data_IF_461776068899
#
_entry.id   IF_461776068899
#
_cell.length_a   1.000
_cell.length_b   1.000
_cell.length_c   1.000
_cell.angle_alpha   90.00
_cell.angle_beta   90.00
_cell.angle_gamma   90.00
#
_symmetry.space_group_name_H-M   'P 1'
#
loop_
_entity.id
_entity.type
_entity.pdbx_description
1 polymer ?
#
# COMPACT_ATOMS: atom_id res chain seq x y z
N UNK A 1 -29.62 37.73 20.27
CA UNK A 1 -29.78 37.68 19.10
C UNK A 1 -29.89 36.02 18.10
N UNK A 2 -31.17 36.38 17.96
CA UNK A 2 -32.01 35.30 17.29
C UNK A 2 -31.51 35.15 16.01
N UNK A 3 -30.74 33.66 15.87
CA UNK A 3 -30.27 33.37 14.49
C UNK A 3 -31.76 32.76 13.58
N UNK A 4 -32.07 33.88 12.66
CA UNK A 4 -33.22 33.66 12.10
C UNK A 4 -32.77 32.40 10.41
N UNK A 5 -33.31 31.64 10.44
CA UNK A 5 -32.82 30.87 9.50
C UNK A 5 -34.02 31.44 8.26
N UNK A 6 -33.45 31.44 7.16
CA UNK A 6 -33.98 32.12 6.31
C UNK A 6 -34.95 30.88 5.35
N UNK A 7 -36.03 30.51 5.75
CA UNK A 7 -36.72 29.50 5.17
C UNK A 7 -36.77 29.62 3.54
N UNK A 8 -37.33 30.52 3.13
CA UNK A 8 -37.43 31.34 1.80
C UNK A 8 -36.50 30.03 0.78
N UNK A 9 -35.73 29.49 1.39
CA UNK A 9 -34.72 28.94 0.35
C UNK A 9 -35.29 27.48 -0.59
N UNK A 10 -36.44 26.97 0.48
CA UNK A 10 -36.82 25.88 0.20
C UNK A 10 -38.41 26.13 -0.35
N UNK A 11 -39.18 27.07 -0.39
CA UNK A 11 -40.36 27.54 -1.00
C UNK A 11 -41.04 27.78 -2.49
N UNK A 12 -39.49 27.90 -2.71
CA UNK A 12 -40.00 28.31 -4.73
C UNK A 12 -40.43 26.71 -5.16
N UNK A 13 -41.31 26.31 -5.69
CA UNK A 13 -41.38 25.05 -6.87
C UNK A 13 -40.74 26.08 -7.84
N UNK A 14 -39.36 24.87 -7.23
CA UNK A 14 -38.77 24.47 -9.02
C UNK A 14 -39.70 24.44 -10.39
N UNK A 15 -40.07 25.22 -10.88
CA UNK A 15 -40.45 24.81 -12.05
C UNK A 15 -39.71 24.07 -12.89
N UNK A 16 -39.59 22.75 -13.05
CA UNK A 16 -38.98 22.07 -14.10
C UNK A 16 -39.35 21.88 -15.25
N UNK A 17 -38.80 23.18 -16.18
CA UNK A 17 -39.18 23.47 -17.41
C UNK A 17 -38.62 21.84 -18.10
N UNK A 18 -39.15 21.81 -18.71
CA UNK A 18 -39.74 20.27 -19.68
C UNK A 18 -38.54 20.79 -20.38
N UNK A 19 -37.49 21.01 -20.36
CA UNK A 19 -36.30 20.85 -21.15
C UNK A 19 -36.39 19.26 -22.01
N UNK A 20 -36.77 19.53 -23.25
CA UNK A 20 -37.01 18.03 -24.16
C UNK A 20 -35.76 17.45 -24.05
N UNK A 21 -35.93 15.61 -23.61
CA UNK A 21 -34.93 15.06 -23.06
C UNK A 21 -34.25 14.58 -24.33
N UNK A 22 -33.52 15.33 -24.78
CA UNK A 22 -32.27 14.92 -25.67
C UNK A 22 -32.29 13.34 -24.88
N UNK A 23 -32.35 12.53 -25.80
CA UNK A 23 -31.82 11.21 -25.82
C UNK A 23 -29.91 11.01 -25.46
N UNK A 24 -29.81 10.85 -24.49
CA UNK A 24 -28.57 10.91 -23.91
C UNK A 24 -27.92 9.48 -25.06
N UNK A 25 -27.38 9.59 -25.86
CA UNK A 25 -26.38 8.49 -26.22
C UNK A 25 -25.25 8.58 -25.26
N UNK A 26 -25.03 7.69 -24.65
CA UNK A 26 -23.92 6.99 -24.37
C UNK A 26 -22.80 6.55 -24.80
N UNK A 27 -21.45 7.55 -24.46
CA UNK A 27 -20.00 7.21 -25.18
C UNK A 27 -19.68 5.85 -24.83
N UNK A 28 -20.10 5.17 -26.28
CA UNK A 28 -19.87 3.42 -26.69
C UNK A 28 -17.86 4.26 -25.77
N UNK A 29 -17.72 3.09 -25.40
CA UNK A 29 -15.88 2.58 -25.36
C UNK A 29 -15.46 1.22 -25.74
N UNK A 30 -14.85 1.20 -26.89
CA UNK A 30 -14.43 0.15 -27.54
C UNK A 30 -13.30 0.03 -26.90
N UNK A 31 -12.84 -1.64 -26.38
CA UNK A 31 -11.79 -2.04 -25.66
C UNK A 31 -10.07 -1.33 -26.08
N UNK A 32 -9.67 -1.36 -25.85
CA UNK A 32 -7.85 -0.14 -25.85
C UNK A 32 -8.09 0.81 -27.40
N UNK A 33 -9.52 1.68 -26.70
CA UNK A 33 -9.58 3.01 -27.06
C UNK A 33 -8.38 3.93 -26.95
N UNK A 34 -7.58 3.97 -25.32
CA UNK A 34 -7.01 4.65 -25.18
C UNK A 34 -5.46 4.40 -26.00
N UNK A 35 -5.10 3.19 -26.64
CA UNK A 35 -3.67 3.38 -27.13
C UNK A 35 -3.67 4.22 -28.59
N UNK A 36 -5.00 4.76 -28.98
CA UNK A 36 -5.28 5.37 -30.56
C UNK A 36 -5.38 6.61 -30.63
N UNK A 37 -5.87 7.38 -29.24
CA UNK A 37 -6.64 8.09 -28.61
C UNK A 37 -5.51 9.40 -28.81
N UNK A 38 -5.82 10.80 -29.35
CA UNK A 38 -4.70 11.74 -29.53
C UNK A 38 -5.71 12.13 -28.04
N UNK A 39 -5.05 13.04 -26.82
CA UNK A 39 -5.54 13.81 -26.28
C UNK A 39 -5.77 15.35 -26.73
N UNK A 40 -6.74 16.14 -26.01
CA UNK A 40 -7.25 17.29 -26.60
C UNK A 40 -6.50 18.24 -25.92
N UNK A 41 -6.06 17.94 -24.77
CA UNK A 41 -6.10 18.79 -23.46
C UNK A 41 -5.00 18.42 -23.06
N UNK A 42 -3.59 18.85 -21.89
CA UNK A 42 -2.77 18.53 -21.01
C UNK A 42 -3.54 16.96 -20.24
N UNK A 43 -4.68 17.51 -19.53
CA UNK A 43 -4.74 16.29 -18.49
C UNK A 43 -5.87 14.92 -19.16
N UNK A 44 -6.45 15.42 -20.41
CA UNK A 44 -6.38 14.18 -20.95
C UNK A 44 -5.12 13.19 -21.80
N UNK A 45 -4.14 14.23 -22.13
CA UNK A 45 -3.29 13.66 -22.55
C UNK A 45 -2.04 13.14 -21.29
N UNK A 46 -2.22 13.50 -20.14
CA UNK A 46 -2.00 12.76 -19.05
C UNK A 46 -2.68 11.68 -18.56
N UNK A 47 -3.92 11.35 -18.46
CA UNK A 47 -4.80 10.52 -18.66
C UNK A 47 -4.64 9.42 -19.66
N UNK A 48 -4.22 9.43 -20.85
CA UNK A 48 -4.17 8.56 -21.75
C UNK A 48 -2.70 7.96 -21.61
N UNK A 49 -1.79 8.50 -21.41
CA UNK A 49 -0.33 8.36 -21.19
C UNK A 49 -0.15 7.00 -19.92
N UNK A 50 -0.96 7.42 -18.67
CA UNK A 50 -1.17 6.48 -17.97
C UNK A 50 -2.35 5.52 -18.11
N UNK A 51 -2.84 5.41 -18.98
CA UNK A 51 -3.84 3.94 -19.15
C UNK A 51 -2.88 3.46 -19.87
N UNK A 52 -2.33 4.23 -20.62
CA UNK A 52 -1.32 3.23 -21.92
C UNK A 52 -0.52 2.72 -20.50
N UNK A 53 0.39 2.97 -19.99
CA UNK A 53 1.77 2.19 -19.23
C UNK A 53 0.80 1.61 -18.04
N UNK A 54 -0.44 1.87 -17.65
CA UNK A 54 -1.18 0.45 -16.83
C UNK A 54 -1.32 -0.69 -17.51
N UNK A 55 -1.87 -0.61 -19.07
CA UNK A 55 -2.33 -1.48 -19.97
C UNK A 55 -0.85 -2.47 -20.36
N UNK A 56 0.28 -1.74 -20.27
CA UNK A 56 1.91 -2.50 -20.93
C UNK A 56 1.97 -3.01 -19.94
N UNK A 57 1.68 -2.81 -18.48
CA UNK A 57 2.29 -3.38 -17.53
C UNK A 57 1.25 -4.99 -16.84
N UNK A 58 -0.28 -4.58 -17.32
CA UNK A 58 -1.26 -5.64 -17.26
C UNK A 58 -0.51 -6.75 -18.54
N UNK A 59 -0.05 -6.36 -19.47
CA UNK A 59 0.46 -7.21 -20.58
C UNK A 59 1.85 -7.79 -20.37
N UNK A 60 2.45 -7.85 -18.92
CA UNK A 60 3.91 -8.06 -18.50
C UNK A 60 4.82 -7.36 -19.10
N UNK A 61 4.46 -6.21 -19.58
CA UNK A 61 5.63 -5.18 -21.17
C UNK A 61 5.96 -4.44 -19.74
N UNK A 62 7.27 -4.71 -18.90
CA UNK A 62 7.49 -4.33 -17.53
C UNK A 62 8.52 -3.28 -18.58
N UNK A 63 8.86 -2.86 -19.54
CA UNK A 63 10.01 -2.17 -20.23
C UNK A 63 9.33 -0.99 -20.61
N UNK A 64 8.36 -1.25 -21.54
CA UNK A 64 7.74 -0.16 -22.24
C UNK A 64 6.98 0.17 -20.78
N UNK A 65 6.38 -0.01 -20.01
CA UNK A 65 5.50 0.39 -18.94
C UNK A 65 6.32 1.23 -18.03
N UNK A 66 7.58 0.95 -18.23
CA UNK A 66 8.48 1.85 -17.20
C UNK A 66 8.78 2.96 -17.95
N UNK A 67 9.03 3.20 -18.99
CA UNK A 67 9.22 3.73 -20.10
C UNK A 67 7.48 5.06 -19.72
N UNK A 68 6.87 4.71 -20.05
CA UNK A 68 5.40 5.20 -19.87
C UNK A 68 5.18 5.97 -19.17
N UNK A 69 5.77 5.12 -18.14
CA UNK A 69 5.23 5.71 -16.80
C UNK A 69 6.14 7.18 -16.23
N UNK A 70 7.49 6.57 -17.16
CA UNK A 70 8.32 7.96 -16.88
C UNK A 70 7.84 9.41 -17.47
N UNK A 71 7.56 8.73 -18.77
CA UNK A 71 7.07 9.84 -19.58
C UNK A 71 5.42 10.35 -18.90
N UNK A 72 4.95 9.75 -18.21
CA UNK A 72 3.73 10.41 -17.61
C UNK A 72 4.20 11.70 -16.43
N UNK A 73 4.95 11.14 -15.87
CA UNK A 73 5.39 11.51 -14.74
C UNK A 73 6.08 12.86 -15.19
N UNK A 74 6.81 12.89 -15.92
CA UNK A 74 7.57 14.15 -17.18
C UNK A 74 6.29 15.18 -17.14
N UNK A 75 4.99 14.80 -17.23
CA UNK A 75 4.12 15.72 -17.79
C UNK A 75 2.96 16.04 -16.65
N UNK A 76 2.77 15.20 -15.29
CA UNK A 76 2.07 15.35 -14.19
C UNK A 76 2.56 16.47 -13.52
N UNK A 77 1.61 17.89 -13.34
CA UNK A 77 2.00 19.00 -12.50
C UNK A 77 2.03 18.66 -11.19
N UNK A 78 3.37 19.31 -10.77
CA UNK A 78 3.02 19.07 -9.40
C UNK A 78 2.26 19.38 -8.10
N UNK A 79 1.12 19.87 -8.83
CA UNK A 79 0.20 20.27 -7.74
C UNK A 79 -0.91 18.66 -7.89
N UNK A 80 -0.92 17.82 -8.77
CA UNK A 80 -1.54 16.48 -8.58
C UNK A 80 -0.51 15.10 -7.98
N UNK A 81 -0.80 15.57 -7.05
CA UNK A 81 0.24 14.63 -5.70
C UNK A 81 -0.31 12.63 -6.13
N UNK A 82 -1.66 12.67 -6.63
CA UNK A 82 -2.61 11.62 -6.53
C UNK A 82 -2.09 11.19 -7.66
N UNK A 83 -1.60 11.79 -9.62
CA UNK A 83 -1.17 10.65 -10.08
C UNK A 83 0.08 10.57 -10.50
N UNK A 84 1.31 11.69 -9.54
CA UNK A 84 2.66 11.54 -9.52
C UNK A 84 2.52 10.29 -8.59
N UNK A 85 1.80 10.02 -7.08
CA UNK A 85 1.91 8.66 -6.80
C UNK A 85 1.61 7.47 -7.37
N UNK A 86 0.43 7.69 -8.18
CA UNK A 86 0.44 6.26 -9.03
C UNK A 86 1.11 6.17 -9.74
N UNK A 87 2.15 6.94 -10.49
CA UNK A 87 3.03 6.51 -11.62
C UNK A 87 3.84 6.44 -11.00
N UNK A 88 4.60 7.08 -9.74
CA UNK A 88 6.03 6.47 -9.30
C UNK A 88 5.49 5.01 -8.35
N UNK A 89 4.43 4.77 -8.26
CA UNK A 89 4.37 2.95 -7.44
C UNK A 89 4.30 2.27 -8.90
N UNK A 90 3.30 2.63 -10.00
CA UNK A 90 3.88 1.75 -10.95
C UNK A 90 5.07 1.77 -11.86
N UNK A 91 5.97 3.09 -11.62
CA UNK A 91 7.25 2.73 -12.10
C UNK A 91 7.81 1.28 -10.90
N UNK A 92 8.23 1.67 -9.93
CA UNK A 92 8.44 0.96 -8.99
C UNK A 92 8.26 -0.41 -9.18
N UNK A 93 6.84 -1.00 -9.20
CA UNK A 93 6.46 -2.03 -9.46
C UNK A 93 7.07 -3.25 -10.88
N UNK A 94 7.37 -2.15 -11.74
CA UNK A 94 7.69 -2.33 -13.28
C UNK A 94 9.15 -2.68 -12.54
N UNK A 95 10.31 -1.86 -12.21
CA UNK A 95 11.05 -1.92 -11.67
C UNK A 95 11.97 -2.99 -10.98
N UNK A 96 10.62 -3.70 -9.92
CA UNK A 96 11.15 -5.28 -9.42
C UNK A 96 10.79 -6.24 -10.20
N UNK A 97 9.64 -6.18 -11.27
CA UNK A 97 9.49 -7.52 -12.13
C UNK A 97 11.05 -7.26 -13.49
N UNK A 98 11.68 -6.16 -13.10
CA UNK A 98 12.74 -6.30 -14.25
C UNK A 98 14.34 -6.53 -13.34
N UNK A 99 13.75 -7.09 -12.22
CA UNK A 99 15.36 -7.60 -10.83
C UNK A 99 15.86 -6.01 -11.05
N UNK A 100 15.31 -4.75 -10.90
CA UNK A 100 15.96 -3.48 -10.80
C UNK A 100 15.47 -2.83 -9.41
N UNK A 101 16.00 -3.84 -8.10
CA UNK A 101 15.80 -3.29 -6.74
C UNK A 101 15.88 -2.31 -6.20
N UNK A 102 17.62 -2.02 -7.08
CA UNK A 102 17.53 -0.21 -6.50
C UNK A 102 16.79 0.79 -6.60
N UNK A 103 16.44 0.80 -8.11
CA UNK A 103 15.30 2.00 -8.86
C UNK A 103 14.16 1.56 -8.00
N UNK A 104 13.47 0.61 -7.84
CA UNK A 104 12.33 0.42 -7.18
C UNK A 104 12.50 0.68 -5.52
N UNK A 105 13.36 0.92 -5.10
CA UNK A 105 14.38 1.35 -3.61
C UNK A 105 14.02 3.12 -3.82
N UNK A 106 14.30 3.46 -4.72
CA UNK A 106 14.54 5.25 -5.06
C UNK A 106 12.92 5.82 -5.26
N UNK A 107 12.19 4.68 -5.87
CA UNK A 107 10.64 5.43 -5.89
C UNK A 107 10.23 4.90 -4.70
N UNK A 108 10.39 4.41 -4.02
CA UNK A 108 10.04 3.76 -2.52
C UNK A 108 10.26 5.44 -1.49
N UNK A 109 11.61 5.61 -1.33
CA UNK A 109 11.49 6.98 -1.13
C UNK A 109 11.02 7.94 -1.34
N UNK A 110 11.06 8.54 -2.79
CA UNK A 110 9.73 9.22 -2.99
C UNK A 110 8.74 9.48 -3.21
N UNK A 111 7.74 8.02 -2.88
CA UNK A 111 6.62 7.98 -2.38
C UNK A 111 6.73 8.05 -0.51
N UNK A 112 7.70 7.89 0.14
CA UNK A 112 7.79 8.68 1.19
C UNK A 112 7.17 9.92 1.47
N UNK A 113 8.22 10.66 0.70
CA UNK A 113 7.73 11.98 0.91
C UNK A 113 6.60 12.26 0.46
N UNK A 114 6.02 11.66 -0.68
CA UNK A 114 4.74 12.01 -0.90
C UNK A 114 3.38 11.46 -0.06
N UNK A 115 3.67 10.77 1.33
CA UNK A 115 2.62 10.01 1.97
C UNK A 115 1.84 10.97 3.09
N UNK A 116 0.57 11.13 2.71
CA UNK A 116 0.04 12.29 3.36
C UNK A 116 -0.78 11.42 4.41
N UNK A 117 -1.50 10.05 4.24
CA UNK A 117 -2.06 9.62 4.85
C UNK A 117 -2.06 7.96 4.85
N UNK A 118 -2.67 7.82 6.52
CA UNK A 118 -2.44 5.95 6.35
C UNK A 118 -2.33 4.77 5.15
N UNK A 119 -3.71 4.99 4.22
CA UNK A 119 -3.20 4.11 3.35
C UNK A 119 -1.96 4.48 2.55
N UNK A 120 -1.63 5.89 1.89
CA UNK A 120 -0.74 5.84 1.90
C UNK A 120 1.02 5.20 2.23
N UNK A 121 0.55 5.30 3.14
CA UNK A 121 2.12 5.06 4.26
C UNK A 121 1.73 3.17 4.48
N UNK A 122 0.80 2.58 4.16
CA UNK A 122 0.58 1.35 4.04
C UNK A 122 0.93 0.59 2.59
N UNK A 123 0.42 1.11 1.73
CA UNK A 123 0.94 0.99 0.20
C UNK A 123 2.68 1.00 -0.09
N UNK A 124 3.19 1.76 0.93
CA UNK A 124 4.05 1.94 1.14
C UNK A 124 5.04 0.88 1.13
N UNK A 125 4.39 0.39 2.66
CA UNK A 125 5.26 -1.00 3.59
C UNK A 125 5.34 -1.64 2.42
N UNK A 126 3.70 -2.04 2.04
CA UNK A 126 3.79 -3.70 1.26
C UNK A 126 4.61 -3.22 0.33
N UNK A 127 5.06 -2.28 -0.62
CA UNK A 127 6.48 -2.01 -1.53
C UNK A 127 7.64 -2.77 -0.97
N UNK A 128 7.64 -1.81 0.14
CA UNK A 128 9.27 -2.18 0.90
C UNK A 128 9.42 -3.81 0.67
N UNK A 129 8.24 -4.33 1.85
CA UNK A 129 8.39 -5.67 2.18
C UNK A 129 8.81 -6.57 0.90
N UNK A 130 7.76 -6.03 -0.33
CA UNK A 130 8.19 -7.00 -1.38
C UNK A 130 9.46 -6.36 -1.85
N UNK A 131 10.00 -5.58 -2.33
CA UNK A 131 11.44 -4.99 -2.46
C UNK A 131 12.46 -5.93 -1.58
N UNK A 132 12.72 -5.68 -0.08
CA UNK A 132 13.38 -6.53 0.78
C UNK A 132 12.87 -8.17 0.22
N UNK A 133 11.82 -8.50 0.50
CA UNK A 133 11.76 -10.23 0.17
C UNK A 133 12.57 -10.24 -1.28
N UNK A 134 12.59 -9.91 -2.10
CA UNK A 134 13.55 -10.09 -3.10
C UNK A 134 14.71 -9.85 -3.70
N UNK A 135 15.38 -8.53 -2.15
CA UNK A 135 16.38 -8.68 -1.69
C UNK A 135 17.06 -9.30 -0.87
N UNK A 136 16.38 -10.61 -0.52
CA UNK A 136 16.64 -11.62 0.72
C UNK A 136 16.74 -11.04 1.74
N UNK A 137 16.38 -9.54 2.39
CA UNK A 137 16.64 -8.64 3.51
C UNK A 137 15.30 -9.22 4.27
N UNK A 138 15.67 -10.06 5.28
CA UNK A 138 14.47 -11.04 5.54
C UNK A 138 14.04 -9.75 7.52
N UNK A 139 15.48 -9.16 7.95
CA UNK A 139 15.16 -8.07 8.79
C UNK A 139 13.99 -7.12 8.26
N UNK A 140 14.53 -6.11 6.89
CA UNK A 140 13.90 -5.19 6.55
C UNK A 140 12.69 -5.96 5.94
N UNK A 141 12.23 -6.61 5.25
CA UNK A 141 10.93 -6.96 4.94
C UNK A 141 9.91 -7.31 6.17
N UNK A 142 10.79 -7.73 7.38
CA UNK A 142 9.87 -8.40 8.20
C UNK A 142 9.54 -6.94 9.44
N UNK A 143 10.18 -5.87 9.43
CA UNK A 143 9.71 -4.47 10.10
C UNK A 143 8.37 -3.82 9.10
N UNK A 144 8.74 -3.70 7.87
CA UNK A 144 7.98 -3.43 6.98
C UNK A 144 6.67 -4.41 7.13
N UNK A 145 6.45 -5.44 7.07
CA UNK A 145 5.10 -6.22 7.66
C UNK A 145 5.05 -5.97 8.82
N UNK A 146 5.55 -5.92 9.82
CA UNK A 146 5.18 -5.21 11.12
C UNK A 146 4.25 -4.29 11.26
N UNK A 147 4.78 -2.80 10.26
CA UNK A 147 3.93 -1.94 10.11
C UNK A 147 2.85 -1.97 9.57
N UNK A 148 2.71 -2.88 8.19
CA UNK A 148 1.27 -2.97 7.77
C UNK A 148 0.28 -3.78 8.58
N UNK A 149 0.55 -4.77 9.99
CA UNK A 149 -0.08 -5.06 10.31
C UNK A 149 -0.79 -4.70 11.72
N UNK A 150 -0.06 -3.58 12.08
CA UNK A 150 -0.47 -3.00 13.00
C UNK A 150 -1.16 -1.83 12.53
N UNK A 151 -1.55 -1.72 11.34
CA UNK A 151 -2.59 -0.45 10.65
C UNK A 151 -3.41 -1.60 10.06
N UNK A 152 -3.36 -2.94 9.48
CA UNK A 152 -4.37 -3.63 8.72
C UNK A 152 -4.30 -5.46 9.56
N UNK A 153 -4.54 -5.72 10.22
CA UNK A 153 -4.39 -6.62 11.49
C UNK A 153 -5.41 -8.07 10.27
N UNK A 154 -6.00 -7.53 9.69
CA UNK A 154 -7.24 -8.22 9.15
C UNK A 154 -6.96 -8.98 7.68
N UNK A 155 -5.76 -9.01 6.86
CA UNK A 155 -5.15 -8.99 6.30
C UNK A 155 -4.15 -10.65 6.32
N UNK A 156 -5.00 -11.55 5.67
CA UNK A 156 -4.32 -13.28 5.91
C UNK A 156 -2.54 -13.15 5.63
N UNK A 157 -2.26 -12.67 4.65
CA UNK A 157 -1.56 -12.67 3.85
C UNK A 157 -0.41 -12.23 4.37
N UNK A 158 -0.83 -10.90 5.24
CA UNK A 158 0.61 -10.25 5.75
C UNK A 158 1.21 -10.95 6.85
N UNK A 159 0.27 -11.61 8.01
CA UNK A 159 0.70 -12.46 8.30
C UNK A 159 1.14 -13.78 8.47
N UNK A 160 1.00 -14.68 7.55
CA UNK A 160 1.44 -15.46 6.48
C UNK A 160 3.05 -15.04 6.33
N UNK A 161 3.00 -14.11 5.56
CA UNK A 161 4.64 -13.69 5.22
C UNK A 161 5.66 -13.25 6.27
N UNK A 162 4.96 -12.47 7.60
CA UNK A 162 5.51 -12.13 9.03
C UNK A 162 6.06 -13.76 9.49
N UNK A 163 5.00 -14.35 9.36
CA UNK A 163 5.38 -15.89 10.14
C UNK A 163 6.82 -16.62 9.07
N UNK A 164 6.87 -16.45 7.85
CA UNK A 164 7.90 -16.73 7.33
C UNK A 164 9.42 -16.14 7.50
N UNK A 165 8.85 -14.59 7.68
CA UNK A 165 10.61 -14.16 8.50
C UNK A 165 10.55 -14.64 9.37
N UNK A 166 9.88 -14.89 10.60
CA UNK A 166 10.50 -15.17 11.78
C UNK A 166 10.52 -17.07 11.84
N UNK A 167 10.35 -17.56 10.97
CA UNK A 167 10.68 -19.10 10.98
C UNK A 167 12.26 -18.50 10.52
N UNK A 168 12.68 -17.84 9.05
CA UNK A 168 13.93 -17.88 8.91
C UNK A 168 14.91 -17.61 9.85
N UNK A 169 14.37 -16.42 10.63
CA UNK A 169 14.94 -15.69 12.06
C UNK A 169 15.38 -16.99 12.81
N UNK A 170 14.39 -17.84 12.92
CA UNK A 170 14.42 -18.93 14.01
C UNK A 170 15.39 -19.96 13.55
N UNK A 171 16.08 -20.35 12.84
CA UNK A 171 16.18 -21.85 11.49
C UNK A 171 17.81 -21.10 11.75
N UNK A 172 17.85 -19.50 11.43
CA UNK A 172 19.45 -18.57 11.41
C UNK A 172 20.15 -18.94 12.77
N UNK A 173 19.16 -18.87 13.44
CA UNK A 173 19.76 -18.37 14.83
C UNK A 173 20.23 -20.15 15.22
N UNK A 174 19.10 -21.38 14.92
CA UNK A 174 19.47 -22.47 15.67
C UNK A 174 20.77 -23.26 15.81
N UNK A 175 21.83 -22.25 14.81
CA UNK A 175 22.99 -22.31 14.67
C UNK A 175 24.13 -22.01 15.95
N UNK A 176 23.02 -21.13 16.94
CA UNK A 176 23.82 -20.53 18.01
C UNK A 176 22.48 -19.82 18.54
N UNK A 177 22.45 -20.47 19.53
CA UNK A 177 21.54 -20.10 21.21
C UNK A 177 19.75 -19.31 20.17
N UNK A 178 19.08 -19.85 19.85
CA UNK A 178 17.72 -20.05 19.94
C UNK A 178 17.34 -18.70 21.06
N UNK A 179 16.56 -17.43 19.94
CA UNK A 179 15.70 -16.42 21.04
C UNK A 179 14.00 -17.77 20.81
N UNK A 180 13.52 -17.96 22.25
CA UNK A 180 12.32 -18.61 22.01
C UNK A 180 11.50 -17.81 21.73
N UNK A 181 11.69 -16.73 21.37
CA UNK A 181 10.62 -15.45 20.99
C UNK A 181 10.12 -16.01 19.70
N UNK A 182 11.31 -16.09 18.47
CA UNK A 182 11.05 -15.56 16.98
C UNK A 182 9.95 -17.06 17.10
N UNK A 183 10.23 -18.43 17.12
CA UNK A 183 9.46 -19.43 17.36
C UNK A 183 8.12 -19.34 17.94
N UNK A 184 8.16 -18.66 18.80
CA UNK A 184 6.75 -18.40 19.09
C UNK A 184 5.82 -17.09 18.23
N UNK A 185 6.67 -16.62 18.09
CA UNK A 185 6.20 -15.23 17.04
C UNK A 185 5.80 -15.76 15.47
N UNK A 186 6.47 -16.86 15.15
CA UNK A 186 5.63 -17.45 14.15
C UNK A 186 4.43 -18.18 14.17
N UNK A 187 4.49 -18.73 15.20
CA UNK A 187 3.51 -19.61 15.69
C UNK A 187 2.51 -18.56 15.58
N UNK A 188 2.19 -17.43 16.62
CA UNK A 188 1.29 -16.54 16.57
C UNK A 188 0.90 -16.23 15.39
N UNK A 189 1.88 -16.02 14.37
CA UNK A 189 1.05 -15.48 13.22
C UNK A 189 0.65 -16.53 12.33
N UNK A 190 0.93 -17.50 12.17
CA UNK A 190 0.66 -18.99 12.01
C UNK A 190 -1.29 -18.86 12.06
N UNK A 191 -1.52 -18.82 13.46
CA UNK A 191 -2.49 -18.85 13.91
C UNK A 191 -3.26 -17.95 13.76
N UNK A 192 -2.93 -16.68 13.62
CA UNK A 192 -3.70 -15.24 13.12
C UNK A 192 -4.44 -15.41 11.40
N UNK A 193 -3.21 -16.41 10.44
CA UNK A 193 -3.40 -16.58 9.05
C UNK A 193 -4.58 -17.31 9.31
N UNK A 194 -4.54 -18.54 9.96
CA UNK A 194 -5.86 -19.10 9.65
C UNK A 194 -6.90 -18.76 9.85
N UNK A 195 -6.91 -18.15 11.74
CA UNK A 195 -8.24 -17.67 11.76
C UNK A 195 -8.72 -16.41 11.02
N UNK A 196 -8.02 -15.74 10.54
CA UNK A 196 -8.36 -14.51 9.71
C UNK A 196 -9.05 -15.45 7.82
N UNK A 197 -8.36 -16.56 7.67
CA UNK A 197 -8.81 -17.55 6.30
C UNK A 197 -10.05 -18.18 6.93
N UNK A 198 -10.46 -18.43 7.79
CA UNK A 198 -11.86 -18.96 8.38
C UNK A 198 -12.99 -17.95 8.59
N UNK A 199 -12.31 -16.77 8.60
CA UNK A 199 -13.54 -15.69 9.12
C UNK A 199 -13.88 -15.83 10.48
N UNK A 200 -12.74 -16.35 11.14
CA UNK A 200 -13.52 -16.54 12.93
C UNK A 200 -13.08 -15.63 13.39
N UNK A 201 -13.52 -14.10 13.59
CA UNK A 201 -12.78 -12.82 14.15
C UNK A 201 -12.86 -12.85 16.02
N UNK A 202 -11.35 -13.52 16.60
CA UNK A 202 -10.94 -13.17 17.97
C UNK A 202 -9.97 -12.26 17.93
N UNK A 203 -10.78 -10.74 18.30
CA UNK A 203 -9.48 -9.49 18.78
C UNK A 203 -9.17 -9.81 19.61
N UNK A 204 -8.42 -10.22 20.20
CA UNK A 204 -6.90 -10.50 20.91
C UNK A 204 -5.65 -9.02 21.35
N UNK A 205 -5.66 -7.92 21.56
CA UNK A 205 -4.66 -7.11 21.86
C UNK A 205 -3.22 -7.87 21.87
N UNK A 206 -2.54 -8.88 21.48
CA UNK A 206 -1.11 -8.92 21.38
C UNK A 206 -0.54 -7.93 21.98
N UNK A 207 -0.60 -7.92 23.48
CA UNK A 207 0.27 -6.93 24.22
C UNK A 207 1.75 -7.25 23.90
N UNK A 208 2.94 -6.70 23.25
CA UNK A 208 4.35 -6.66 23.47
C UNK A 208 4.78 -6.80 25.29
N UNK A 209 4.64 -7.55 25.61
CA UNK A 209 5.30 -7.35 27.37
C UNK A 209 6.92 -7.81 27.12
N UNK A 210 7.54 -6.42 26.42
CA UNK A 210 9.21 -6.58 26.71
C UNK A 210 9.55 -6.91 28.32
N UNK A 211 9.96 -8.12 28.22
CA UNK A 211 11.15 -8.72 28.95
C UNK A 211 12.05 -7.85 30.03
N UNK A 212 11.31 -7.38 30.75
CA UNK A 212 12.48 -6.14 31.51
C UNK A 212 12.64 -7.55 32.52
N UNK A 213 14.17 -7.70 31.98
CA UNK A 213 14.69 -8.29 32.64
C UNK A 213 15.02 -8.12 34.24
N UNK A 214 14.43 -8.52 35.32
CA UNK A 214 14.40 -8.92 36.59
C UNK A 214 16.36 -9.11 36.83
N UNK A 215 16.63 -7.48 37.67
CA UNK A 215 18.29 -7.98 37.80
C UNK A 215 18.29 -8.21 39.32
N UNK A 216 18.41 -9.70 39.35
CA UNK A 216 18.52 -10.37 40.91
C UNK A 216 19.50 -9.39 41.64
N UNK A 217 19.22 -8.71 42.76
CA UNK A 217 19.41 -8.06 43.93
C UNK A 217 19.40 -8.69 45.35
N UNK A 218 20.85 -10.12 45.09
CA UNK A 218 20.38 -10.37 46.56
C UNK A 218 20.99 -9.62 47.59
N UNK A 219 20.55 -9.05 48.38
CA UNK A 219 20.25 -8.33 49.97
C UNK A 219 20.25 -8.82 51.15
N UNK A 220 21.25 -9.99 51.22
CA UNK A 220 21.21 -10.66 52.28
C UNK A 220 22.46 -10.63 53.08
N UNK A 221 22.07 -9.54 54.26
CA UNK A 221 23.01 -10.27 55.60
C UNK A 221 23.62 -8.76 56.05
N UNK A 222 23.43 -8.08 57.68
CA UNK A 222 23.87 -8.04 58.96
C UNK A 222 24.98 -7.48 58.35
N UNK A 223 25.26 -6.35 58.94
CA UNK A 223 26.05 -5.87 60.17
C UNK A 223 25.38 -4.64 60.59
#
# INVERSE_FOLDING_TARGET
>A
MEFDFDDDVFYSPKIRTQISETCYNAKICTPEWFLSAAGKDTEEQLLLAKHKADYEYYQCDYNNALESYTRCLALVPKSNTAVQRDCIEGKARCCLKLGKTGEALQCAKELESLASNCDHRVALWMMLAEIYHLAANTCEEMAALCRCVLVRPWTSELWYRLSKCYLSQASSVANGISLPSSALMAGASLIRTRFLYQGIYVWTPVVWESAELETTGRGSGAD
#
